data_IF_667350988417
#
_entry.id   IF_667350988417
#
_cell.length_a   1.000
_cell.length_b   1.000
_cell.length_c   1.000
_cell.angle_alpha   90.00
_cell.angle_beta   90.00
_cell.angle_gamma   90.00
#
_symmetry.space_group_name_H-M   'P 1'
#
loop_
_entity.id
_entity.type
_entity.pdbx_description
1 polymer ?
#
# COMPACT_ATOMS: atom_id res chain seq x y z
N UNK A 1 54.80 -30.04 121.68
CA UNK A 1 53.78 -30.23 120.97
C UNK A 1 52.29 -28.65 120.73
N UNK A 2 52.15 -28.29 121.49
CA UNK A 2 50.90 -27.13 121.01
C UNK A 2 51.51 -26.19 120.84
N UNK A 3 52.86 -25.77 121.14
CA UNK A 3 53.43 -24.54 120.90
C UNK A 3 54.42 -24.48 119.03
N UNK A 4 54.95 -25.83 118.95
CA UNK A 4 55.20 -26.08 117.99
C UNK A 4 54.16 -25.80 116.64
N UNK A 5 52.67 -26.18 116.78
CA UNK A 5 51.79 -26.50 116.26
C UNK A 5 51.64 -24.79 115.84
N UNK A 6 51.76 -23.98 116.46
CA UNK A 6 51.12 -22.60 116.15
C UNK A 6 52.51 -21.81 115.68
N UNK A 7 53.89 -22.30 115.70
CA UNK A 7 54.63 -22.00 114.91
C UNK A 7 55.08 -22.58 113.46
N UNK A 8 54.04 -23.62 113.30
CA UNK A 8 54.03 -24.04 111.64
C UNK A 8 52.83 -23.15 111.16
N UNK A 9 51.71 -22.83 111.74
CA UNK A 9 50.49 -22.42 111.72
C UNK A 9 51.68 -21.06 111.21
N UNK A 10 52.00 -20.37 111.81
CA UNK A 10 51.96 -18.73 111.59
C UNK A 10 53.11 -18.48 110.21
N UNK A 11 54.32 -19.81 110.37
CA UNK A 11 55.02 -19.76 109.04
C UNK A 11 54.30 -19.90 107.84
N UNK A 12 53.27 -21.37 107.55
CA UNK A 12 52.13 -21.71 106.90
C UNK A 12 51.31 -20.25 106.57
N UNK A 13 50.82 -19.82 107.12
CA UNK A 13 49.76 -18.02 106.67
C UNK A 13 50.58 -17.25 106.39
N UNK A 14 51.95 -16.68 107.00
CA UNK A 14 53.23 -16.50 106.03
C UNK A 14 53.26 -16.38 105.01
N UNK A 15 53.19 -17.73 104.42
CA UNK A 15 53.86 -18.03 102.97
C UNK A 15 52.00 -18.00 102.32
N UNK A 16 50.53 -17.69 102.59
CA UNK A 16 50.17 -17.74 102.39
C UNK A 16 50.08 -15.82 101.90
N UNK A 17 50.25 -15.18 102.56
CA UNK A 17 50.20 -13.69 102.75
C UNK A 17 50.81 -13.08 101.77
N UNK A 18 52.44 -13.59 101.53
CA UNK A 18 53.34 -13.66 100.26
C UNK A 18 52.57 -13.87 99.24
N UNK A 19 52.29 -15.13 98.84
CA UNK A 19 51.43 -15.12 97.82
C UNK A 19 50.58 -14.60 97.15
N UNK A 20 49.49 -14.31 98.31
CA UNK A 20 48.50 -13.20 97.87
C UNK A 20 49.02 -11.72 97.67
N UNK A 21 50.32 -11.08 98.11
CA UNK A 21 50.74 -9.93 97.69
C UNK A 21 51.14 -10.32 96.71
N UNK A 22 52.07 -11.25 95.97
CA UNK A 22 52.28 -11.31 94.73
C UNK A 22 51.03 -11.15 93.97
N UNK A 23 50.09 -11.70 93.80
CA UNK A 23 48.60 -11.86 93.31
C UNK A 23 47.95 -10.51 93.09
N UNK A 24 48.15 -10.20 93.75
CA UNK A 24 47.45 -8.53 94.01
C UNK A 24 48.32 -7.87 92.87
N UNK A 25 49.84 -8.09 93.51
CA UNK A 25 50.95 -7.03 92.50
C UNK A 25 50.66 -7.63 90.75
N UNK A 26 50.83 -8.56 91.01
CA UNK A 26 50.01 -9.04 89.29
C UNK A 26 49.20 -8.49 88.55
N UNK A 27 47.39 -8.76 89.42
CA UNK A 27 46.26 -7.46 89.31
C UNK A 27 46.43 -6.53 89.08
N UNK A 28 47.17 -5.60 89.51
CA UNK A 28 47.48 -4.13 89.81
C UNK A 28 48.61 -3.82 88.31
N UNK A 29 48.86 -4.78 87.80
CA UNK A 29 49.60 -4.35 86.75
C UNK A 29 48.65 -4.61 85.64
N UNK A 30 48.02 -6.00 85.36
CA UNK A 30 46.74 -6.20 84.55
C UNK A 30 45.32 -5.00 84.19
N UNK A 31 45.46 -4.88 85.69
CA UNK A 31 43.74 -3.31 85.78
C UNK A 31 44.16 -2.42 84.36
N UNK A 32 45.65 -2.04 84.62
CA UNK A 32 45.79 -0.82 83.82
C UNK A 32 45.60 -0.97 81.72
N UNK A 33 45.92 -1.86 81.98
CA UNK A 33 46.24 -3.13 80.51
C UNK A 33 44.35 -3.20 80.02
N UNK A 34 43.77 -4.38 80.89
CA UNK A 34 42.68 -4.07 81.02
C UNK A 34 41.72 -2.63 80.59
N UNK A 35 41.91 -1.73 81.42
CA UNK A 35 41.44 -0.55 81.07
C UNK A 35 41.77 0.35 79.90
N UNK A 36 42.79 -0.04 79.20
CA UNK A 36 42.99 0.44 78.09
C UNK A 36 42.96 -0.06 76.55
N UNK A 37 42.68 -1.49 77.13
CA UNK A 37 41.93 -2.21 75.84
C UNK A 37 40.60 -2.07 75.64
N UNK A 38 40.00 -1.25 77.15
CA UNK A 38 38.76 -1.12 76.99
C UNK A 38 37.98 0.61 76.28
N UNK A 39 38.89 1.03 76.65
CA UNK A 39 39.09 2.35 76.20
C UNK A 39 39.38 2.38 74.61
N UNK A 40 39.60 1.52 74.38
CA UNK A 40 40.22 1.28 72.93
C UNK A 40 38.87 0.36 72.38
N UNK A 41 38.26 0.18 72.82
CA UNK A 41 37.22 -0.93 72.77
C UNK A 41 36.01 -0.06 72.54
N UNK A 42 36.07 1.15 73.40
CA UNK A 42 34.77 2.24 72.84
C UNK A 42 35.10 3.30 72.13
N UNK A 43 35.90 3.41 71.63
CA UNK A 43 36.82 4.17 70.74
C UNK A 43 36.36 3.71 68.99
N UNK A 44 36.67 2.22 69.23
CA UNK A 44 36.88 1.79 67.73
C UNK A 44 34.70 1.54 67.46
N UNK A 45 34.53 0.97 68.47
CA UNK A 45 32.94 1.30 68.68
C UNK A 45 32.06 2.58 68.36
N UNK A 46 32.43 3.52 68.89
CA UNK A 46 31.76 5.15 68.34
C UNK A 46 32.82 5.22 66.89
N UNK A 47 33.99 4.92 66.54
CA UNK A 47 34.10 5.32 64.95
C UNK A 47 33.35 3.82 64.19
N UNK A 48 32.91 2.69 64.34
CA UNK A 48 32.37 2.36 63.90
C UNK A 48 30.47 3.05 63.35
N UNK A 49 30.10 3.27 64.59
CA UNK A 49 28.74 3.35 64.48
C UNK A 49 28.59 5.00 63.80
N UNK A 50 29.34 5.93 63.77
CA UNK A 50 29.31 6.97 62.74
C UNK A 50 29.57 6.88 61.28
N UNK A 51 30.59 5.84 61.00
CA UNK A 51 30.93 5.09 59.69
C UNK A 51 29.33 4.84 59.05
N UNK A 52 28.53 4.14 60.39
CA UNK A 52 27.40 3.29 59.92
C UNK A 52 26.25 4.30 59.47
N UNK A 53 26.44 5.43 60.16
CA UNK A 53 25.13 6.63 60.14
C UNK A 53 25.66 7.45 59.20
N UNK A 54 26.98 7.44 58.84
CA UNK A 54 27.41 8.57 57.41
C UNK A 54 26.73 7.27 56.22
N UNK A 55 27.42 5.96 55.99
CA UNK A 55 26.80 5.42 54.87
C UNK A 55 25.03 5.39 54.97
N UNK A 56 24.16 5.12 55.96
CA UNK A 56 22.95 5.31 55.92
C UNK A 56 22.33 5.98 54.92
N UNK A 57 22.82 7.45 55.69
CA UNK A 57 22.57 8.77 54.87
C UNK A 57 22.94 8.89 53.95
N UNK A 58 24.48 8.22 53.33
CA UNK A 58 24.45 8.26 51.57
C UNK A 58 23.50 7.56 51.28
N UNK A 59 23.13 6.34 51.43
CA UNK A 59 21.86 5.72 51.11
C UNK A 59 20.93 6.05 50.67
N UNK A 60 20.55 7.00 51.60
CA UNK A 60 19.11 7.87 51.91
C UNK A 60 18.86 8.59 50.56
N UNK A 61 20.03 9.23 50.01
CA UNK A 61 20.09 10.64 49.57
C UNK A 61 20.23 9.66 48.38
N UNK A 62 20.75 8.43 47.82
CA UNK A 62 20.99 8.00 46.81
C UNK A 62 19.54 7.67 46.47
N UNK A 63 18.65 6.93 47.21
CA UNK A 63 17.28 6.52 47.13
C UNK A 63 16.71 7.58 46.85
N UNK A 64 16.90 8.89 47.36
CA UNK A 64 15.75 10.28 46.64
C UNK A 64 16.31 10.46 45.30
N UNK A 65 17.32 10.08 45.12
CA UNK A 65 17.87 10.92 43.46
C UNK A 65 17.65 9.46 42.38
N UNK A 66 17.67 8.08 42.78
CA UNK A 66 16.79 7.14 41.98
C UNK A 66 15.22 7.52 42.01
N UNK A 67 14.73 7.94 43.26
CA UNK A 67 13.14 8.49 42.83
C UNK A 67 12.71 9.23 42.25
N UNK A 68 13.52 10.61 42.26
CA UNK A 68 13.95 11.40 41.24
C UNK A 68 14.04 11.40 39.72
N UNK A 69 14.72 10.51 39.40
CA UNK A 69 14.83 9.94 38.43
C UNK A 69 14.22 9.22 37.37
N UNK A 70 13.37 8.47 38.27
CA UNK A 70 12.92 7.32 38.27
C UNK A 70 11.07 8.15 37.95
N UNK A 71 11.10 8.85 38.56
CA UNK A 71 9.60 10.02 38.10
C UNK A 71 9.60 10.74 37.22
N UNK A 72 10.78 11.68 36.80
CA UNK A 72 11.13 11.80 35.05
C UNK A 72 11.34 11.14 34.41
N UNK A 73 11.68 10.24 34.54
CA UNK A 73 12.09 9.25 33.13
C UNK A 73 10.92 8.49 32.78
N UNK A 74 10.09 8.05 33.75
CA UNK A 74 8.97 7.07 33.27
C UNK A 74 7.74 7.96 32.35
N UNK A 75 7.29 9.43 32.14
CA UNK A 75 6.53 10.13 31.40
C UNK A 75 7.11 10.16 30.23
N UNK A 76 9.13 10.05 30.32
CA UNK A 76 9.77 10.33 28.76
C UNK A 76 9.70 8.65 28.38
N UNK A 77 9.87 7.80 29.01
CA UNK A 77 9.46 6.41 27.91
C UNK A 77 8.11 6.30 27.39
N UNK A 78 7.33 6.66 28.42
CA UNK A 78 6.15 6.42 28.14
C UNK A 78 5.45 6.87 26.59
N UNK A 79 6.19 8.52 26.62
CA UNK A 79 6.33 9.25 24.89
C UNK A 79 6.86 8.82 24.49
N UNK A 80 7.93 8.44 24.39
CA UNK A 80 8.55 7.59 23.09
C UNK A 80 8.11 6.35 22.85
N UNK A 81 7.76 5.73 23.40
CA UNK A 81 6.57 4.51 23.02
C UNK A 81 5.53 4.85 22.40
N UNK A 82 5.22 5.73 22.43
CA UNK A 82 3.70 6.36 21.80
C UNK A 82 4.43 6.87 20.69
N UNK A 83 5.13 8.13 20.95
CA UNK A 83 6.07 8.04 19.53
C UNK A 83 6.39 7.16 18.29
N UNK A 84 6.57 5.60 18.81
CA UNK A 84 6.91 4.91 17.62
C UNK A 84 5.77 4.09 17.45
N UNK A 85 4.75 4.13 18.55
CA UNK A 85 3.63 3.37 17.75
C UNK A 85 2.49 4.58 16.91
N UNK A 86 2.93 5.65 16.86
CA UNK A 86 2.61 6.68 15.93
C UNK A 86 3.03 6.72 14.61
N UNK A 87 4.70 6.49 14.81
CA UNK A 87 5.58 6.38 13.65
C UNK A 87 5.12 4.83 12.76
N UNK A 88 4.84 3.90 13.58
CA UNK A 88 4.57 2.61 12.96
C UNK A 88 3.31 2.40 12.66
N UNK A 89 2.23 3.18 13.18
CA UNK A 89 0.80 3.17 12.44
C UNK A 89 0.75 4.20 10.89
N UNK A 90 1.50 5.47 10.83
CA UNK A 90 2.00 6.17 9.73
C UNK A 90 2.46 5.03 8.65
N UNK A 91 3.42 4.58 9.24
CA UNK A 91 4.01 3.99 8.16
C UNK A 91 3.50 2.56 7.39
N UNK A 92 2.46 2.04 8.32
CA UNK A 92 1.66 0.91 7.83
C UNK A 92 0.81 1.83 6.51
N UNK A 93 0.21 2.59 7.34
CA UNK A 93 -0.95 3.59 6.40
C UNK A 93 -0.49 4.03 5.02
N UNK A 94 1.13 4.43 5.28
CA UNK A 94 1.95 5.04 4.04
C UNK A 94 1.95 3.54 3.09
N UNK A 95 2.57 2.71 3.61
CA UNK A 95 2.44 1.51 2.81
C UNK A 95 0.92 0.80 1.88
N UNK A 96 -0.35 0.69 3.02
CA UNK A 96 -1.13 0.52 2.18
C UNK A 96 -1.86 2.01 0.91
N UNK A 97 -1.36 3.39 1.36
CA UNK A 97 -1.96 4.16 0.20
C UNK A 97 -0.53 3.79 -0.72
N UNK A 98 0.12 3.49 -0.64
CA UNK A 98 1.46 3.01 -2.10
C UNK A 98 1.22 1.90 -2.80
N UNK A 99 0.46 0.60 -2.06
CA UNK A 99 -0.01 -0.46 -2.83
C UNK A 99 -1.58 -0.28 -3.80
N UNK A 100 -1.83 1.04 -3.48
CA UNK A 100 -3.21 1.51 -3.19
C UNK A 100 -2.73 2.32 -5.37
N UNK A 101 -1.57 3.03 -4.84
CA UNK A 101 -1.19 3.83 -6.24
C UNK A 101 -1.16 3.55 -6.65
N UNK A 102 0.30 2.07 -6.65
CA UNK A 102 0.27 1.44 -7.72
C UNK A 102 -0.63 -0.02 -8.47
N UNK A 103 -1.32 -0.39 -8.12
CA UNK A 103 -2.60 -0.95 -8.12
C UNK A 103 -3.50 0.11 -8.99
N UNK A 104 -3.87 1.45 -8.85
CA UNK A 104 -4.80 2.28 -9.54
C UNK A 104 -3.57 2.46 -10.69
N UNK A 105 -2.34 2.57 -11.16
CA UNK A 105 -0.89 3.08 -11.88
C UNK A 105 -1.44 1.52 -12.99
N UNK A 106 -1.52 0.32 -12.67
CA UNK A 106 -1.50 -0.91 -13.24
C UNK A 106 -2.77 -0.52 -14.17
N UNK A 107 -3.82 -0.09 -13.52
CA UNK A 107 -5.21 0.15 -14.28
C UNK A 107 -5.10 0.90 -15.43
N UNK A 108 -4.30 2.27 -15.08
CA UNK A 108 -4.65 3.27 -15.76
C UNK A 108 -3.63 3.16 -17.14
N UNK A 109 -2.69 2.00 -16.91
CA UNK A 109 -1.79 1.76 -18.06
C UNK A 109 -2.58 0.31 -18.82
N UNK A 110 -3.77 -0.63 -18.11
CA UNK A 110 -4.21 -1.06 -18.98
C UNK A 110 -5.23 -0.41 -19.62
N UNK A 111 -6.03 0.28 -19.47
CA UNK A 111 -6.69 1.24 -19.95
C UNK A 111 -6.19 2.18 -20.80
N UNK A 112 -5.50 2.71 -20.61
CA UNK A 112 -4.76 3.30 -21.81
C UNK A 112 -4.00 2.33 -22.86
N UNK A 113 -3.58 0.98 -22.51
CA UNK A 113 -3.46 0.07 -23.68
C UNK A 113 -4.60 -0.05 -24.75
N UNK A 114 -5.71 -0.23 -23.75
CA UNK A 114 -7.01 -0.51 -24.39
C UNK A 114 -7.65 0.61 -25.14
N UNK A 115 -7.35 1.76 -24.78
CA UNK A 115 -7.64 2.85 -25.54
C UNK A 115 -6.94 2.76 -26.84
N UNK A 116 -5.26 2.69 -26.81
CA UNK A 116 -4.96 2.84 -27.87
C UNK A 116 -4.92 1.56 -29.02
N UNK A 117 -5.48 0.27 -28.13
CA UNK A 117 -6.02 -0.96 -29.56
C UNK A 117 -7.16 0.08 -29.71
N UNK A 118 -8.22 0.83 -29.29
CA UNK A 118 -9.71 1.17 -29.72
C UNK A 118 -9.66 1.84 -31.17
N UNK A 119 -8.62 2.74 -30.49
CA UNK A 119 -7.61 3.91 -31.63
C UNK A 119 -6.90 3.17 -33.00
N UNK A 120 -6.83 2.21 -32.69
CA UNK A 120 -5.57 1.43 -34.16
C UNK A 120 -6.75 1.09 -34.87
N UNK A 121 -7.74 0.13 -34.86
CA UNK A 121 -8.50 -0.40 -35.57
C UNK A 121 -9.55 0.04 -36.12
N UNK A 122 -9.97 1.39 -36.08
CA UNK A 122 -10.80 1.98 -37.38
C UNK A 122 -9.61 2.66 -38.07
N UNK A 123 -8.31 2.23 -38.34
CA UNK A 123 -7.32 2.96 -38.97
C UNK A 123 -6.53 1.78 -39.80
N UNK A 124 -6.87 0.30 -39.35
CA UNK A 124 -7.08 -1.06 -39.92
C UNK A 124 -8.44 -1.46 -40.81
N UNK A 125 -9.55 -0.74 -40.19
CA UNK A 125 -10.87 -1.13 -40.65
C UNK A 125 -11.46 -2.03 -40.51
N UNK A 126 -10.81 -2.49 -38.88
CA UNK A 126 -11.59 -3.72 -37.81
C UNK A 126 -12.68 -2.72 -37.04
N UNK A 127 -13.48 -3.71 -36.82
CA UNK A 127 -14.98 -3.33 -35.67
C UNK A 127 -14.33 -2.87 -33.81
N UNK A 128 -14.50 -1.46 -33.63
CA UNK A 128 -14.38 -1.27 -32.38
C UNK A 128 -13.75 -2.26 -30.94
N UNK A 129 -15.19 -3.27 -31.33
CA UNK A 129 -15.68 -4.11 -30.19
C UNK A 129 -16.46 -5.14 -30.68
N UNK A 130 -16.02 -6.65 -30.05
CA UNK A 130 -16.53 -7.59 -30.46
C UNK A 130 -18.27 -7.51 -30.45
N UNK A 131 -18.91 -6.53 -29.45
CA UNK A 131 -20.20 -6.91 -29.55
C UNK A 131 -20.70 -5.93 -30.16
N UNK A 132 -20.22 -4.85 -30.84
CA UNK A 132 -20.71 -3.40 -31.68
C UNK A 132 -20.76 -4.24 -33.24
N UNK A 133 -19.58 -5.65 -33.20
CA UNK A 133 -19.37 -6.11 -34.82
C UNK A 133 -20.62 -7.19 -34.80
N UNK A 134 -21.05 -7.52 -33.72
CA UNK A 134 -22.68 -8.43 -34.14
C UNK A 134 -23.48 -7.26 -34.39
N UNK A 135 -23.56 -6.15 -33.89
CA UNK A 135 -24.50 -4.92 -34.02
C UNK A 135 -24.38 -4.80 -35.56
N UNK A 136 -22.83 -4.44 -35.97
CA UNK A 136 -23.14 -3.97 -37.21
C UNK A 136 -22.85 -5.02 -38.46
N UNK A 137 -22.94 -6.27 -37.80
CA UNK A 137 -23.05 -7.45 -39.27
C UNK A 137 -24.35 -7.74 -38.88
N UNK A 138 -25.75 -7.31 -37.61
CA UNK A 138 -27.03 -7.41 -37.59
C UNK A 138 -27.93 -5.90 -39.06
N UNK A 139 -27.05 -5.01 -38.42
CA UNK A 139 -27.41 -3.74 -39.12
C UNK A 139 -27.17 -3.81 -40.89
N UNK A 140 -26.05 -4.58 -41.65
CA UNK A 140 -25.75 -4.77 -42.80
C UNK A 140 -26.50 -5.35 -43.27
N UNK A 141 -27.07 -6.56 -42.43
CA UNK A 141 -28.57 -7.70 -43.05
C UNK A 141 -29.55 -7.26 -42.85
N UNK A 142 -29.78 -6.34 -42.31
CA UNK A 142 -31.13 -5.42 -42.37
C UNK A 142 -31.17 -4.57 -43.03
N UNK A 143 -30.08 -3.93 -43.39
CA UNK A 143 -30.29 -2.75 -44.93
C UNK A 143 -30.36 -3.38 -45.98
N UNK A 144 -29.91 -4.63 -45.83
CA UNK A 144 -29.98 -5.64 -47.51
C UNK A 144 -31.25 -5.93 -47.17
N UNK A 145 -31.34 -6.26 -46.43
CA UNK A 145 -33.23 -6.48 -46.55
C UNK A 145 -34.05 -5.73 -46.80
N UNK A 146 -33.84 -4.26 -46.18
CA UNK A 146 -34.81 -3.12 -46.57
C UNK A 146 -34.82 -2.62 -48.07
N UNK A 147 -33.23 -3.02 -48.23
CA UNK A 147 -33.08 -2.16 -50.09
C UNK A 147 -34.18 -3.24 -50.76
N UNK A 148 -33.87 -5.01 -50.88
CA UNK A 148 -34.82 -5.79 -51.23
C UNK A 148 -35.98 -5.59 -51.31
N UNK A 149 -36.94 -5.45 -49.75
CA UNK A 149 -38.09 -4.95 -49.39
C UNK A 149 -38.68 -3.47 -50.78
N UNK A 150 -37.61 -2.87 -50.79
CA UNK A 150 -38.27 -1.53 -51.11
C UNK A 150 -38.43 -1.60 -52.52
N UNK A 151 -37.11 -1.94 -53.21
CA UNK A 151 -36.89 -2.60 -54.33
C UNK A 151 -38.21 -3.48 -55.02
N UNK A 152 -38.84 -3.95 -54.08
CA UNK A 152 -39.98 -5.27 -54.56
C UNK A 152 -40.87 -4.29 -54.47
N UNK A 153 -41.10 -3.44 -53.27
CA UNK A 153 -42.28 -2.46 -53.10
C UNK A 153 -42.37 -1.48 -54.61
N UNK A 154 -41.76 -1.04 -54.69
CA UNK A 154 -40.99 0.01 -56.26
C UNK A 154 -41.47 -1.00 -57.14
N UNK A 155 -41.08 -2.18 -57.36
CA UNK A 155 -41.33 -2.89 -58.57
C UNK A 155 -42.95 -3.74 -58.48
N UNK A 156 -43.87 -3.49 -57.61
CA UNK A 156 -45.12 -3.32 -57.20
C UNK A 156 -45.81 -2.68 -57.69
N UNK A 157 -45.13 -1.58 -57.15
CA UNK A 157 -46.23 -0.34 -57.33
C UNK A 157 -45.86 0.32 -58.63
N UNK A 158 -44.81 0.24 -59.61
CA UNK A 158 -44.78 0.46 -60.65
C UNK A 158 -45.85 -0.51 -61.94
N UNK A 159 -45.64 -1.82 -61.47
CA UNK A 159 -46.77 -2.83 -62.02
C UNK A 159 -47.98 -2.14 -61.47
N UNK A 160 -48.18 -1.87 -60.46
CA UNK A 160 -49.91 -1.12 -60.05
C UNK A 160 -50.21 0.24 -61.18
N UNK A 161 -48.95 1.06 -61.13
CA UNK A 161 -49.25 1.87 -61.83
C UNK A 161 -49.75 1.73 -62.97
N UNK A 162 -48.92 0.70 -64.14
CA UNK A 162 -49.03 0.60 -65.50
C UNK A 162 -49.91 -0.53 -65.26
N UNK A 163 -50.73 -0.69 -64.37
CA UNK A 163 -52.15 -1.80 -64.48
C UNK A 163 -53.05 -0.23 -64.34
N UNK A 164 -52.70 0.26 -64.07
CA UNK A 164 -53.64 1.60 -64.05
C UNK A 164 -54.18 2.63 -65.44
N UNK A 165 -55.57 2.18 -65.60
CA UNK A 165 -55.72 3.30 -66.87
C UNK A 165 -55.60 4.64 -66.84
N UNK A 166 -55.70 5.45 -67.65
CA UNK A 166 -55.76 7.38 -67.91
C UNK A 166 -56.81 7.90 -67.10
N UNK A 167 -58.27 6.70 -67.10
CA UNK A 167 -59.66 7.05 -66.70
C UNK A 167 -59.55 6.38 -64.98
N UNK A 168 -58.39 5.59 -64.23
CA UNK A 168 -58.06 5.40 -62.71
C UNK A 168 -58.74 4.02 -62.47
N UNK A 169 -59.24 3.45 -63.79
CA UNK A 169 -59.67 1.61 -63.61
C UNK A 169 -58.45 0.86 -63.89
N UNK A 170 -58.64 0.00 -62.84
CA UNK A 170 -57.57 -1.51 -62.82
C UNK A 170 -57.76 -2.14 -63.67
N UNK A 171 -56.64 -2.58 -64.70
CA UNK A 171 -57.26 -3.75 -65.34
C UNK A 171 -55.75 -5.14 -64.44
N UNK A 172 -56.61 -6.17 -64.47
CA UNK A 172 -56.15 -7.63 -64.09
C UNK A 172 -56.09 -8.62 -65.29
N UNK A 173 -55.74 -7.84 -66.91
CA UNK A 173 -55.08 -8.71 -67.90
C UNK A 173 -53.77 -9.04 -68.07
N UNK A 174 -53.51 -10.17 -67.90
CA UNK A 174 -51.96 -10.07 -68.07
C UNK A 174 -51.56 -10.24 -69.23
N UNK A 175 -50.21 -8.91 -69.95
CA UNK A 175 -49.75 -8.75 -70.95
C UNK A 175 -49.71 -9.68 -71.71
N UNK A 176 -49.89 -9.95 -72.62
CA UNK A 176 -49.70 -10.97 -73.81
C UNK A 176 -48.21 -10.84 -74.40
N UNK A 177 -47.15 -11.43 -74.28
CA UNK A 177 -46.28 -11.05 -74.70
C UNK A 177 -45.49 -10.96 -76.08
N UNK A 178 -47.01 -11.01 -76.76
CA UNK A 178 -46.89 -10.91 -78.16
C UNK A 178 -48.52 -10.13 -78.95
N UNK A 179 -48.80 -9.50 -78.15
CA UNK A 179 -49.70 -8.55 -78.92
C UNK A 179 -49.05 -7.28 -79.55
N UNK A 180 -49.24 -7.71 -80.73
CA UNK A 180 -48.37 -6.80 -82.31
C UNK A 180 -50.05 -5.34 -82.00
N UNK A 181 -48.90 -4.74 -81.57
CA UNK A 181 -49.47 -2.93 -82.21
C UNK A 181 -48.76 -2.60 -83.60
N UNK A 182 -49.93 -2.38 -84.34
CA UNK A 182 -49.50 -1.81 -85.86
C UNK A 182 -48.69 -0.96 -85.72
N UNK A 183 -47.50 -2.00 -85.89
CA UNK A 183 -46.01 -0.85 -86.15
C UNK A 183 -46.24 0.45 -86.90
N UNK A 184 -45.98 1.48 -86.77
CA UNK A 184 -46.20 2.43 -87.70
C UNK A 184 -45.40 2.46 -88.80
N UNK A 185 -45.82 2.74 -90.27
CA UNK A 185 -44.97 2.40 -91.09
C UNK A 185 -43.93 3.03 -91.31
N UNK A 186 -42.83 2.54 -91.95
CA UNK A 186 -41.54 3.14 -91.94
C UNK A 186 -41.21 4.54 -92.72
N UNK A 187 -41.35 6.00 -92.02
CA UNK A 187 -41.36 7.02 -93.33
C UNK A 187 -39.40 6.83 -93.52
N UNK A 188 -39.85 6.87 -94.85
CA UNK A 188 -38.55 6.60 -95.38
C UNK A 188 -38.15 8.00 -95.65
N UNK A 189 -36.72 8.37 -95.04
CA UNK A 189 -36.11 9.84 -95.16
C UNK A 189 -34.75 9.00 -95.24
N UNK A 190 -34.06 10.32 -96.04
CA UNK A 190 -32.53 9.76 -96.04
C UNK A 190 -31.83 10.28 -95.14
N UNK A 191 -31.36 10.24 -95.08
CA UNK A 191 -29.88 10.62 -93.51
C UNK A 191 -29.04 11.68 -94.49
N UNK A 192 -28.73 13.10 -93.77
CA UNK A 192 -28.09 14.13 -94.30
C UNK A 192 -26.89 13.31 -93.85
N UNK A 193 -26.06 13.34 -94.71
CA UNK A 193 -24.10 14.21 -94.43
C UNK A 193 -23.56 13.87 -93.16
N UNK A 194 -22.53 13.27 -92.95
CA UNK A 194 -21.96 13.02 -91.97
C UNK A 194 -20.53 13.97 -92.34
N UNK A 195 -20.25 14.70 -91.60
CA UNK A 195 -19.06 15.62 -91.57
C UNK A 195 -17.84 15.22 -91.03
N UNK A 196 -16.87 14.67 -91.67
CA UNK A 196 -15.34 14.00 -91.33
C UNK A 196 -14.60 14.82 -90.20
N UNK A 197 -13.73 13.97 -90.08
CA UNK A 197 -12.91 14.41 -88.52
C UNK A 197 -12.22 15.60 -89.11
N UNK A 198 -11.47 16.37 -88.33
CA UNK A 198 -10.20 16.88 -88.77
C UNK A 198 -8.69 16.53 -88.54
N UNK A 199 -7.88 16.74 -89.30
CA UNK A 199 -6.29 17.16 -88.94
C UNK A 199 -5.93 17.23 -90.38
N UNK A 200 -5.12 18.56 -90.50
CA UNK A 200 -3.96 18.26 -91.95
C UNK A 200 -2.62 18.99 -91.12
N UNK A 201 -1.63 18.94 -91.65
CA UNK A 201 -0.98 20.17 -92.34
C UNK A 201 0.21 18.89 -93.46
N UNK A 202 0.67 19.60 -94.11
CA UNK A 202 1.19 19.83 -95.74
C UNK A 202 2.61 19.53 -96.24
N UNK A 203 2.53 19.18 -97.42
CA UNK A 203 4.09 19.18 -98.17
C UNK A 203 4.07 19.07 -99.51
N UNK A 204 3.77 19.81 -100.50
CA UNK A 204 4.87 20.36 -101.67
C UNK A 204 4.67 19.16 -103.15
N UNK A 205 4.72 19.67 -104.04
CA UNK A 205 5.46 20.15 -105.25
C UNK A 205 5.04 18.62 -106.04
N UNK A 206 5.57 19.03 -107.83
CA UNK A 206 5.77 19.57 -108.88
C UNK A 206 4.77 19.73 -109.70
N UNK A 207 5.11 21.04 -110.56
CA UNK A 207 5.62 21.58 -111.76
C UNK A 207 4.79 22.57 -112.36
#
# INVERSE_FOLDING_TARGET
MTLETLEKETRDLQLEINEEERQIDLKKKELPLRKKSEEDITMLQIELEMSLSDQERRLLEKQLLVDQVTRLSQPLSKRAENCQQDRLSLAKKSSMKHATALSLQQEIKEKEFQMDRCQRQPEEGLPTCPELEKEWRRMLRDRKRRRRDKEERERLAEEEQWNQLPNGEYTTAESRPNATSPRPAPSLCPNPTEPWPPSSPPSQGPT
#
